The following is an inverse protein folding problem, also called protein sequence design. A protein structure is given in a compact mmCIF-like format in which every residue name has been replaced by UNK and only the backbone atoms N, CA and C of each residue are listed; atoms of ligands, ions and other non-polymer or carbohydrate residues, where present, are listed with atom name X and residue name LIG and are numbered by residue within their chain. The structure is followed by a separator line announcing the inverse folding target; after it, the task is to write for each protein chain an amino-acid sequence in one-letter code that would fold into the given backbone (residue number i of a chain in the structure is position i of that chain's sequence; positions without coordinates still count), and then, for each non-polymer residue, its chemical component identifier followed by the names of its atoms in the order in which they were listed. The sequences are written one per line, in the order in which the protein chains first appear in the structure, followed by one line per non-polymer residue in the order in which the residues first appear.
data_IF_479581483915
#
_entry.id   IF_479581483915
#
_cell.length_a   1.000
_cell.length_b   1.000
_cell.length_c   1.000
_cell.angle_alpha   90.00
_cell.angle_beta   90.00
_cell.angle_gamma   90.00
#
_symmetry.space_group_name_H-M   'P 1'
#
loop_
_entity.id
_entity.type
_entity.pdbx_description
1 polymer ?
#
# COMPACT_ATOMS: atom_id res chain seq x y z
N UNK A 1 57.27 5.62 -1.17
CA UNK A 1 56.13 6.30 -0.49
C UNK A 1 54.75 5.61 -1.39
N UNK A 2 54.41 4.76 -0.74
CA UNK A 2 53.10 4.16 -0.89
C UNK A 2 51.53 4.97 -0.32
N UNK A 3 50.27 5.38 -1.77
CA UNK A 3 49.77 5.67 -1.42
C UNK A 3 48.58 4.77 -1.09
N UNK A 4 48.32 4.74 0.15
CA UNK A 4 46.87 3.62 0.47
C UNK A 4 45.62 4.25 0.07
N UNK A 5 44.96 4.14 -1.41
CA UNK A 5 43.94 4.76 -1.89
C UNK A 5 42.77 3.91 -0.31
N UNK A 6 42.50 4.35 0.36
CA UNK A 6 41.25 4.62 1.38
C UNK A 6 39.95 4.44 0.26
N UNK A 7 39.32 3.07 0.15
CA UNK A 7 38.48 2.28 -0.45
C UNK A 7 37.13 3.08 0.33
N UNK A 8 36.37 3.80 -0.07
CA UNK A 8 35.34 4.40 1.07
C UNK A 8 34.07 3.63 0.26
N UNK A 9 33.69 2.33 1.37
CA UNK A 9 32.72 1.77 0.84
C UNK A 9 31.44 2.70 0.44
N UNK A 10 30.67 2.76 -0.27
CA UNK A 10 29.20 3.46 -0.20
C UNK A 10 28.16 2.60 0.85
N UNK A 11 27.96 1.19 1.48
CA UNK A 11 27.66 0.76 1.35
C UNK A 11 27.02 0.48 3.03
N UNK A 12 27.32 1.30 4.01
CA UNK A 12 26.61 1.70 5.13
C UNK A 12 25.27 2.93 5.12
N UNK A 13 23.92 2.44 5.16
CA UNK A 13 23.15 2.62 5.78
C UNK A 13 22.87 4.35 5.87
N UNK A 14 23.03 5.17 4.87
CA UNK A 14 22.51 6.43 5.22
C UNK A 14 21.09 6.16 4.41
N UNK A 15 20.27 6.35 5.53
CA UNK A 15 19.02 6.59 5.42
C UNK A 15 18.38 7.76 4.09
N UNK A 16 17.97 7.81 2.97
CA UNK A 16 17.79 8.79 2.33
C UNK A 16 17.33 10.11 2.77
N UNK A 17 17.74 10.82 2.13
CA UNK A 17 16.88 12.61 2.33
C UNK A 17 15.65 11.85 2.41
N UNK A 18 15.67 11.70 1.23
CA UNK A 18 13.53 11.47 0.96
C UNK A 18 12.80 11.13 2.19
N UNK A 19 13.73 9.58 2.85
CA UNK A 19 13.23 8.86 3.80
C UNK A 19 13.03 9.60 5.24
N UNK A 20 14.12 10.97 5.60
CA UNK A 20 14.16 11.11 6.23
C UNK A 20 13.08 12.47 6.33
N UNK A 21 13.25 12.90 5.38
CA UNK A 21 11.48 14.20 5.42
C UNK A 21 10.52 13.43 5.54
N UNK A 22 10.38 11.87 5.06
CA UNK A 22 8.81 11.59 5.36
C UNK A 22 8.78 11.03 7.14
N UNK A 23 10.38 10.45 7.59
CA UNK A 23 9.98 10.22 8.99
C UNK A 23 9.86 11.53 10.28
N UNK A 24 10.14 12.57 9.42
CA UNK A 24 10.41 13.97 10.65
C UNK A 24 8.97 14.77 10.57
N UNK A 25 8.13 14.55 9.48
CA UNK A 25 7.13 14.79 9.15
C UNK A 25 6.03 13.57 9.84
N UNK A 26 6.29 12.50 9.68
CA UNK A 26 6.00 11.90 10.71
C UNK A 26 5.79 12.45 12.12
N UNK A 27 6.66 12.53 12.62
CA UNK A 27 7.25 12.79 14.26
C UNK A 27 6.55 14.19 14.21
N UNK A 28 6.17 14.97 13.56
CA UNK A 28 5.57 16.17 13.64
C UNK A 28 4.35 16.11 13.88
N UNK A 29 3.62 15.20 12.63
CA UNK A 29 2.23 15.12 12.86
C UNK A 29 1.49 14.23 14.34
N UNK A 30 2.64 13.81 14.46
CA UNK A 30 2.44 12.55 16.06
C UNK A 30 2.25 13.78 16.94
N UNK A 31 2.67 15.23 16.75
CA UNK A 31 2.91 15.75 18.22
C UNK A 31 2.16 16.72 17.85
N UNK A 32 1.64 17.71 16.94
CA UNK A 32 0.63 18.52 16.29
C UNK A 32 -0.40 18.36 15.15
N UNK A 33 -0.32 17.12 15.03
CA UNK A 33 -1.43 16.36 13.46
C UNK A 33 -1.12 16.65 12.44
N UNK A 34 -1.45 16.34 11.42
CA UNK A 34 -0.83 16.15 10.03
C UNK A 34 -1.04 17.66 9.29
N UNK A 35 -2.01 18.24 9.14
CA UNK A 35 -2.49 19.87 8.93
C UNK A 35 -1.65 20.59 9.75
N UNK A 36 -1.12 20.11 10.79
CA UNK A 36 -0.13 21.48 11.11
C UNK A 36 1.31 21.56 10.52
N UNK A 37 1.82 20.40 9.98
CA UNK A 37 3.33 20.03 9.53
C UNK A 37 3.42 20.96 8.40
N UNK A 38 4.46 21.56 8.83
CA UNK A 38 5.04 22.50 7.79
C UNK A 38 6.58 22.14 7.24
N UNK A 39 6.93 21.33 5.44
CA UNK A 39 7.88 21.66 5.28
C UNK A 39 9.17 22.33 5.65
N UNK A 40 9.15 24.04 5.99
CA UNK A 40 10.43 24.31 6.43
C UNK A 40 10.30 24.07 7.47
N UNK A 41 9.67 23.50 8.53
CA UNK A 41 9.90 23.55 9.75
C UNK A 41 11.10 21.66 9.85
N UNK A 42 10.43 20.85 9.02
CA UNK A 42 11.40 20.01 8.88
C UNK A 42 12.58 20.06 7.87
N UNK A 43 12.76 20.60 7.47
CA UNK A 43 14.09 21.40 6.49
C UNK A 43 14.75 21.73 7.68
N UNK A 44 14.68 22.73 8.45
CA UNK A 44 15.07 23.16 9.54
C UNK A 44 15.37 22.15 10.57
N UNK A 45 14.68 21.33 11.27
CA UNK A 45 15.08 19.63 11.89
C UNK A 45 15.94 19.24 11.73
N UNK A 46 15.72 18.48 10.42
CA UNK A 46 16.86 18.36 9.25
C UNK A 46 18.17 18.74 9.00
N UNK A 47 18.14 20.18 9.49
CA UNK A 47 19.44 20.73 9.16
C UNK A 47 19.84 20.76 7.40
N UNK A 48 18.95 20.95 6.59
CA UNK A 48 18.71 20.82 5.10
C UNK A 48 18.20 22.14 4.74
N UNK A 49 18.92 23.03 3.65
CA UNK A 49 17.92 23.56 2.83
C UNK A 49 16.84 23.47 2.52
N UNK A 50 15.65 24.16 2.45
CA UNK A 50 14.43 24.32 1.68
C UNK A 50 14.44 23.89 0.57
N UNK A 51 15.39 24.19 -0.42
CA UNK A 51 15.49 23.76 -1.93
C UNK A 51 15.78 21.86 -2.47
N UNK A 52 16.41 21.44 -0.91
CA UNK A 52 16.64 19.88 -1.07
C UNK A 52 15.88 19.40 -0.52
N UNK A 53 14.55 20.31 0.35
CA UNK A 53 13.30 18.94 0.62
C UNK A 53 12.74 19.34 -0.56
N UNK A 54 12.21 20.86 -1.43
CA UNK A 54 11.42 21.00 -3.06
C UNK A 54 12.24 19.99 -3.79
N UNK A 55 13.52 19.52 -4.01
CA UNK A 55 14.20 18.44 -4.82
C UNK A 55 13.53 17.28 -4.85
N UNK A 56 12.78 16.90 -3.54
CA UNK A 56 12.61 15.49 -2.67
C UNK A 56 10.93 15.35 -3.50
N UNK A 57 10.10 16.95 -2.53
CA UNK A 57 8.88 16.69 -2.70
C UNK A 57 8.38 18.25 -2.88
N UNK A 58 7.36 18.21 -3.35
CA UNK A 58 7.44 19.66 -4.29
C UNK A 58 5.92 19.84 -3.45
N UNK A 59 4.95 19.03 -2.43
CA UNK A 59 4.55 19.31 -1.66
C UNK A 59 4.27 18.54 -0.46
N UNK A 60 3.17 18.67 0.58
CA UNK A 60 3.04 18.15 2.20
C UNK A 60 2.37 16.81 1.53
N UNK A 61 1.13 16.99 0.10
CA UNK A 61 0.58 15.77 -0.10
C UNK A 61 1.67 14.34 -1.14
N UNK A 62 2.75 14.87 -1.53
CA UNK A 62 4.06 14.08 -1.99
C UNK A 62 4.28 13.26 -0.93
N UNK A 63 4.91 13.79 0.38
CA UNK A 63 5.53 13.32 1.61
C UNK A 63 3.92 12.58 2.20
N UNK A 64 3.05 12.52 2.18
CA UNK A 64 1.88 11.45 2.37
C UNK A 64 1.88 10.32 1.57
N UNK A 65 1.82 10.62 -0.06
CA UNK A 65 2.15 9.46 -1.05
C UNK A 65 3.73 8.41 -1.15
N UNK A 66 4.83 9.32 -0.62
CA UNK A 66 5.64 8.40 -0.10
C UNK A 66 5.55 7.76 1.05
N UNK A 67 4.81 8.25 1.96
CA UNK A 67 4.48 7.42 3.39
C UNK A 67 3.54 6.48 2.72
N UNK A 68 2.56 5.98 2.00
CA UNK A 68 1.57 5.20 1.59
C UNK A 68 2.36 4.24 0.31
N UNK A 69 3.29 4.64 -0.08
CA UNK A 69 4.28 3.64 -0.87
C UNK A 69 4.84 2.60 -0.11
N UNK A 70 5.51 3.13 1.13
CA UNK A 70 6.15 2.31 2.41
C UNK A 70 4.80 0.80 2.16
N UNK A 71 3.75 1.36 2.52
CA UNK A 71 3.11 0.05 2.39
C UNK A 71 2.57 -0.46 1.34
N UNK A 72 2.82 -0.10 -0.02
CA UNK A 72 3.26 -1.01 -1.12
C UNK A 72 4.84 -1.70 -0.79
N UNK A 73 5.67 -0.91 -0.72
CA UNK A 73 6.80 -1.85 -0.83
C UNK A 73 6.59 -3.05 -0.07
N UNK A 74 6.43 -2.53 1.36
CA UNK A 74 5.67 -3.83 2.32
C UNK A 74 4.94 -5.31 1.72
N UNK A 75 3.98 -4.75 0.73
CA UNK A 75 2.98 -5.82 0.66
C UNK A 75 3.35 -6.56 -0.53
N UNK A 76 4.82 -5.76 -1.02
CA UNK A 76 5.53 -6.76 -1.89
C UNK A 76 6.74 -7.33 -1.73
N UNK A 77 7.57 -7.05 -0.07
CA UNK A 77 8.60 -6.89 -0.04
C UNK A 77 8.69 -9.01 0.26
N UNK A 78 8.42 -9.00 0.90
CA UNK A 78 8.30 -10.84 1.35
C UNK A 78 7.15 -11.52 0.82
N UNK A 79 7.80 -12.37 0.19
CA UNK A 79 7.00 -13.76 -0.05
C UNK A 79 7.63 -14.97 0.10
N UNK A 80 6.76 -15.09 1.78
CA UNK A 80 7.48 -16.80 2.32
C UNK A 80 7.14 -17.72 1.09
N UNK A 81 8.32 -19.03 1.77
CA UNK A 81 8.68 -20.17 0.50
C UNK A 81 6.69 -21.13 0.80
N UNK A 82 6.76 -21.21 -0.50
CA UNK A 82 5.24 -21.40 -1.25
C UNK A 82 4.47 -20.68 -1.23
N UNK A 83 4.35 -19.38 -1.32
CA UNK A 83 3.51 -18.89 -1.63
C UNK A 83 2.26 -18.85 -2.43
N UNK A 84 3.31 -19.34 -3.56
CA UNK A 84 2.59 -19.30 -4.79
C UNK A 84 1.33 -20.55 -4.63
N UNK A 85 1.53 -21.47 -4.30
CA UNK A 85 1.15 -22.66 -3.61
C UNK A 85 -0.24 -22.41 -2.63
N UNK A 86 -0.16 -21.28 -1.97
CA UNK A 86 -1.20 -20.57 -0.82
C UNK A 86 -2.42 -20.80 -1.51
N UNK A 87 -3.50 -20.58 -0.93
CA UNK A 87 -4.97 -20.19 -1.34
C UNK A 87 -5.13 -18.93 -1.84
N UNK A 88 -5.85 -18.42 -2.77
CA UNK A 88 -5.82 -17.15 -3.53
C UNK A 88 -6.15 -15.91 -1.86
N UNK A 89 -7.40 -16.31 -1.23
CA UNK A 89 -7.70 -15.97 0.17
C UNK A 89 -6.53 -15.20 0.86
N UNK A 90 -5.61 -16.62 1.27
CA UNK A 90 -4.40 -16.07 2.19
C UNK A 90 -3.58 -15.46 1.54
N UNK A 91 -3.72 -15.74 0.21
CA UNK A 91 -2.39 -14.58 -0.51
C UNK A 91 -2.85 -13.07 -0.24
N UNK A 92 -3.90 -13.09 -0.74
CA UNK A 92 -4.89 -11.58 -0.48
C UNK A 92 -4.67 -11.12 0.70
N UNK A 93 -4.75 -11.66 1.73
CA UNK A 93 -4.91 -11.76 3.23
C UNK A 93 -3.50 -11.27 3.80
N UNK A 94 -2.32 -12.01 3.74
CA UNK A 94 -1.00 -11.49 3.91
C UNK A 94 -0.35 -10.40 3.35
N UNK A 95 -0.76 -10.11 1.70
CA UNK A 95 -0.15 -8.79 1.29
C UNK A 95 -0.99 -7.89 1.59
N UNK A 96 -2.37 -7.71 2.00
CA UNK A 96 -3.37 -6.66 2.83
C UNK A 96 -2.37 -6.40 4.11
N UNK A 97 -2.09 -7.05 4.68
CA UNK A 97 -1.84 -7.06 5.88
C UNK A 97 -0.43 -6.69 6.04
N UNK A 98 0.13 -7.29 5.37
CA UNK A 98 2.08 -6.45 5.36
C UNK A 98 1.59 -4.65 5.13
N UNK A 99 0.66 -4.61 4.19
CA UNK A 99 0.18 -3.11 4.14
C UNK A 99 -0.12 -2.33 5.61
N UNK A 100 -0.89 -2.79 5.96
CA UNK A 100 -1.54 -2.17 7.28
C UNK A 100 -0.37 -2.71 8.59
N UNK A 101 0.45 -3.57 8.02
CA UNK A 101 1.08 -3.30 9.23
C UNK A 101 2.25 -2.70 9.55
N UNK A 102 3.13 -2.46 8.24
CA UNK A 102 3.82 -1.46 8.05
C UNK A 102 3.46 0.06 8.42
N UNK A 103 2.16 0.30 7.94
CA UNK A 103 1.40 1.56 8.49
C UNK A 103 1.43 2.11 9.56
N UNK A 104 1.31 0.84 10.84
CA UNK A 104 0.22 0.84 12.05
C UNK A 104 1.06 1.91 12.94
N UNK A 105 2.46 2.21 13.18
CA UNK A 105 3.37 2.43 13.74
C UNK A 105 2.31 4.12 13.99
N UNK A 106 2.23 4.36 12.80
CA UNK A 106 1.58 6.20 12.75
C UNK A 106 -0.11 5.99 12.05
N UNK A 107 -0.40 5.01 12.58
CA UNK A 107 -1.64 4.94 12.19
C UNK A 107 -2.60 6.15 12.54
N UNK A 108 -2.32 6.66 13.09
CA UNK A 108 -3.50 8.27 13.96
C UNK A 108 -2.74 9.11 12.31
N UNK A 109 -1.70 9.15 12.30
CA UNK A 109 -1.18 10.39 11.04
C UNK A 109 -1.94 10.02 10.01
N UNK A 110 -1.56 8.81 9.52
CA UNK A 110 -2.15 7.82 8.38
C UNK A 110 -3.96 7.98 8.35
N UNK A 111 -4.54 8.10 8.97
CA UNK A 111 -6.14 8.46 9.04
C UNK A 111 -6.04 9.66 8.80
N UNK A 112 -5.28 10.70 9.56
CA UNK A 112 -5.59 11.84 9.59
C UNK A 112 -5.32 12.57 8.19
N UNK A 113 -3.97 11.78 7.28
CA UNK A 113 -3.96 11.74 5.59
C UNK A 113 -4.81 11.64 4.98
N UNK A 114 -5.79 10.42 5.06
CA UNK A 114 -6.67 10.33 4.47
C UNK A 114 -7.91 10.47 4.51
N UNK A 115 -8.27 11.50 5.98
CA UNK A 115 -9.04 12.29 5.87
C UNK A 115 -8.99 13.83 4.98
N UNK A 116 -7.74 14.16 5.29
CA UNK A 116 -7.42 15.21 4.48
C UNK A 116 -8.14 15.28 2.93
N UNK A 117 -7.45 14.15 2.28
CA UNK A 117 -7.50 13.43 1.11
C UNK A 117 -9.15 13.40 0.69
N UNK A 118 -9.56 13.21 1.65
CA UNK A 118 -11.00 12.73 1.19
C UNK A 118 -11.88 14.21 1.76
N UNK A 119 -11.60 15.14 2.41
CA UNK A 119 -12.57 16.21 2.49
C UNK A 119 -12.85 17.30 0.90
N UNK A 120 -14.39 16.61 0.76
CA UNK A 120 -14.91 17.33 -0.07
C UNK A 120 -14.88 18.84 -1.21
N UNK A 121 -14.66 20.27 -0.42
CA UNK A 121 -14.22 21.14 -1.13
C UNK A 121 -13.25 20.76 -1.95
N UNK A 122 -12.76 19.88 -2.18
CA UNK A 122 -11.02 19.63 -2.79
C UNK A 122 -11.45 18.57 -4.17
N UNK A 123 -12.55 19.18 -4.92
CA UNK A 123 -12.99 18.11 -6.25
C UNK A 123 -11.57 17.66 -6.84
N UNK A 124 -10.35 18.97 -7.05
CA UNK A 124 -8.72 18.31 -7.86
C UNK A 124 -8.45 17.50 -7.22
N UNK A 125 -8.27 16.76 -5.58
CA UNK A 125 -7.52 16.44 -4.80
C UNK A 125 -8.72 14.63 -5.20
N UNK A 126 -9.69 14.66 -5.30
CA UNK A 126 -10.70 13.36 -5.67
C UNK A 126 -10.17 12.54 -6.77
N UNK A 127 -9.89 13.20 -8.12
CA UNK A 127 -9.59 12.31 -8.93
C UNK A 127 -8.07 11.52 -8.74
N UNK A 128 -6.88 12.26 -7.90
CA UNK A 128 -6.00 11.39 -7.67
C UNK A 128 -5.81 10.83 -7.14
N UNK A 129 -6.61 10.90 -5.91
CA UNK A 129 -6.94 10.01 -4.25
C UNK A 129 -7.43 8.62 -5.56
N UNK A 130 -8.41 8.39 -6.57
CA UNK A 130 -9.27 7.71 -6.89
C UNK A 130 -8.15 6.89 -7.98
N UNK A 131 -7.15 7.05 -8.47
CA UNK A 131 -6.33 6.80 -8.71
C UNK A 131 -5.38 5.99 -8.74
N UNK A 132 -4.52 6.76 -6.76
CA UNK A 132 -4.11 6.18 -6.10
C UNK A 132 -4.80 4.64 -5.49
N UNK A 133 -5.88 5.22 -5.53
CA UNK A 133 -6.44 3.53 -4.50
C UNK A 133 -6.70 2.42 -5.88
N UNK A 134 -7.15 3.00 -7.05
CA UNK A 134 -7.36 1.87 -8.03
C UNK A 134 -5.65 1.48 -8.07
N UNK A 135 -4.59 2.07 -8.54
CA UNK A 135 -3.37 1.99 -8.42
C UNK A 135 -2.40 0.74 -7.00
N UNK A 136 -3.28 0.83 -5.93
CA UNK A 136 -3.20 0.47 -4.85
C UNK A 136 -3.69 -1.44 -4.71
N UNK A 137 -4.95 -1.17 -5.18
CA UNK A 137 -5.80 -2.64 -5.71
C UNK A 137 -4.88 -3.12 -6.83
N UNK A 138 -4.51 -2.74 -7.87
CA UNK A 138 -3.66 -3.75 -8.99
C UNK A 138 -3.01 -3.89 -8.55
N UNK A 139 -1.88 -3.15 -7.65
CA UNK A 139 -0.71 -3.78 -7.24
C UNK A 139 -0.92 -5.15 -6.34
N UNK A 140 -1.87 -4.61 -5.53
CA UNK A 140 -2.57 -6.05 -4.49
C UNK A 140 -2.44 -7.77 -5.22
N UNK A 141 -3.63 -6.89 -6.30
CA UNK A 141 -3.64 -7.96 -7.10
C UNK A 141 -2.35 -9.11 -7.65
N UNK A 142 -1.61 -8.04 -7.96
CA UNK A 142 -0.49 -8.40 -8.65
C UNK A 142 0.89 -9.29 -7.24
N UNK A 143 0.76 -8.33 -6.23
CA UNK A 143 0.93 -9.53 -5.14
C UNK A 143 0.78 -10.95 -4.81
N UNK A 144 -0.71 -10.91 -4.76
CA UNK A 144 -1.21 -11.56 -4.53
C UNK A 144 -1.02 -12.92 -5.81
N UNK A 145 -1.13 -12.57 -6.53
CA UNK A 145 -0.75 -13.61 -8.05
C UNK A 145 -1.98 -14.00 -8.66
N UNK A 146 -2.90 -13.02 -8.68
CA UNK A 146 -3.91 -13.29 -9.30
C UNK A 146 -4.35 -13.86 -10.47
N UNK A 147 -4.90 -14.92 -10.58
CA UNK A 147 -4.64 -15.37 -12.25
C UNK A 147 -5.86 -14.61 -13.24
N UNK A 148 -6.63 -13.55 -12.99
CA UNK A 148 -7.81 -13.12 -13.73
C UNK A 148 -7.14 -12.37 -14.61
N UNK A 149 -6.75 -12.49 -15.93
CA UNK A 149 -6.30 -11.58 -17.12
C UNK A 149 -7.29 -10.23 -16.65
N UNK A 150 -6.23 -9.38 -16.93
CA UNK A 150 -6.64 -7.75 -17.03
C UNK A 150 -7.68 -7.29 -18.64
N UNK A 151 -8.84 -6.74 -18.38
CA UNK A 151 -9.52 -6.41 -19.73
C UNK A 151 -11.30 -6.97 -19.47
N UNK A 152 -10.84 -8.23 -18.80
CA UNK A 152 -12.23 -9.13 -18.75
C UNK A 152 -13.29 -8.49 -18.02
N UNK A 153 -14.59 -8.68 -17.98
CA UNK A 153 -15.73 -8.31 -16.58
C UNK A 153 -15.28 -9.16 -15.43
N UNK A 154 -14.93 -9.97 -15.28
CA UNK A 154 -14.24 -10.85 -14.56
C UNK A 154 -13.36 -10.26 -13.46
N UNK A 155 -12.41 -9.29 -14.07
CA UNK A 155 -11.35 -8.66 -13.47
C UNK A 155 -12.03 -7.52 -13.11
N UNK A 156 -13.05 -6.78 -13.64
CA UNK A 156 -13.48 -5.74 -13.39
C UNK A 156 -14.50 -5.98 -12.19
N UNK A 157 -15.38 -7.26 -11.87
CA UNK A 157 -15.62 -7.08 -11.07
C UNK A 157 -15.26 -7.48 -9.99
N UNK A 158 -13.83 -8.39 -9.75
CA UNK A 158 -12.95 -8.83 -8.55
C UNK A 158 -12.23 -7.11 -8.58
N UNK A 159 -11.95 -6.07 -9.26
CA UNK A 159 -10.99 -5.21 -8.82
C UNK A 159 -12.14 -4.29 -8.10
N UNK A 160 -13.58 -4.02 -8.54
CA UNK A 160 -14.30 -3.80 -7.52
C UNK A 160 -14.33 -4.24 -6.34
N UNK A 161 -14.28 -5.59 -6.04
CA UNK A 161 -15.14 -6.25 -4.85
C UNK A 161 -13.60 -6.08 -3.98
N UNK A 162 -12.29 -6.05 -4.52
CA UNK A 162 -11.09 -5.92 -3.67
C UNK A 162 -10.85 -4.64 -3.18
N UNK A 163 -11.73 -3.61 -4.61
CA UNK A 163 -11.84 -1.90 -3.82
C UNK A 163 -12.20 -1.79 -2.83
N UNK A 164 -13.76 -2.51 -2.68
CA UNK A 164 -14.65 -2.40 -1.66
C UNK A 164 -14.32 -3.16 -0.35
N UNK A 165 -13.46 -4.35 0.04
CA UNK A 165 -13.08 -5.14 0.49
C UNK A 165 -11.94 -4.23 1.39
N UNK A 166 -10.44 -3.29 0.85
CA UNK A 166 -9.62 -2.82 1.30
C UNK A 166 -10.67 -1.56 2.13
N UNK A 167 -11.35 -0.66 1.49
CA UNK A 167 -11.75 0.50 2.06
C UNK A 167 -12.53 0.10 3.67
N UNK A 168 -13.02 -1.81 3.30
CA UNK A 168 -13.99 -1.64 4.08
C UNK A 168 -13.06 -2.31 5.36
N UNK A 169 -11.71 -3.03 5.16
CA UNK A 169 -10.52 -3.00 6.28
C UNK A 169 -10.13 -1.73 6.67
N UNK A 170 -9.72 -0.73 5.65
CA UNK A 170 -9.28 0.15 5.76
C UNK A 170 -10.01 1.32 7.43
N UNK A 171 -11.69 1.14 6.95
CA UNK A 171 -12.29 1.58 8.07
C UNK A 171 -12.43 0.98 9.52
N UNK A 172 -12.16 -0.45 9.32
CA UNK A 172 -11.80 -1.42 10.63
C UNK A 172 -10.57 -0.95 11.27
N UNK A 173 -9.74 -1.31 10.34
CA UNK A 173 -8.06 -0.74 10.76
C UNK A 173 -8.07 0.98 11.41
N UNK A 174 -8.37 1.46 10.81
CA UNK A 174 -8.61 3.52 11.14
C UNK A 174 -8.89 3.03 12.82
N UNK A 175 -10.14 2.49 13.19
CA UNK A 175 -10.81 2.12 14.79
C UNK A 175 -10.12 1.26 15.50
N UNK A 176 -9.14 0.64 14.73
CA UNK A 176 -8.58 -0.84 16.11
C UNK A 176 -7.78 -0.71 16.64
N UNK A 177 -7.99 -0.49 18.00
CA UNK A 177 -6.82 -0.10 18.76
C UNK A 177 -6.41 -1.62 19.55
N UNK A 178 -6.85 -3.00 19.13
CA UNK A 178 -6.47 -4.07 19.64
C UNK A 178 -4.93 -4.24 19.16
N UNK A 179 -4.08 -4.73 20.41
CA UNK A 179 -2.79 -5.15 20.35
C UNK A 179 -3.15 -6.10 19.11
N UNK A 180 -1.27 -6.17 17.93
CA UNK A 180 -1.79 -6.55 17.00
C UNK A 180 -2.24 -6.33 15.73
N UNK A 181 -3.52 -5.48 15.85
CA UNK A 181 -4.40 -5.11 15.13
C UNK A 181 -5.74 -6.52 14.70
N UNK A 182 -5.71 -7.52 15.73
CA UNK A 182 -6.56 -8.56 16.03
C UNK A 182 -7.90 -8.65 15.50
N UNK A 183 -8.57 -6.98 15.69
CA UNK A 183 -10.02 -6.98 15.13
C UNK A 183 -9.64 -6.44 13.47
N UNK A 184 -8.63 -6.26 12.61
CA UNK A 184 -8.72 -5.86 11.63
C UNK A 184 -8.52 -7.59 10.41
N UNK A 185 -7.57 -8.26 11.59
CA UNK A 185 -7.35 -9.62 10.98
C UNK A 185 -8.19 -10.23 11.08
N UNK A 186 -9.30 -10.77 11.91
CA UNK A 186 -10.01 -11.07 12.10
C UNK A 186 -11.40 -10.34 11.44
N UNK A 187 -11.51 -9.66 10.60
CA UNK A 187 -12.56 -8.65 9.65
C UNK A 187 -11.82 -9.18 8.32
N UNK A 188 -11.30 -9.14 8.06
CA UNK A 188 -10.70 -9.53 7.03
C UNK A 188 -10.55 -11.04 6.48
N UNK A 189 -10.08 -11.60 7.23
CA UNK A 189 -10.12 -13.34 7.31
C UNK A 189 -11.97 -13.90 6.91
N UNK A 190 -12.62 -13.20 7.68
CA UNK A 190 -13.97 -13.67 8.03
C UNK A 190 -14.55 -12.85 6.26
N UNK A 191 -14.02 -11.78 5.82
CA UNK A 191 -14.84 -11.41 4.80
C UNK A 191 -13.94 -12.30 3.52
N UNK A 192 -12.65 -12.18 3.35
CA UNK A 192 -12.34 -13.67 2.73
C UNK A 192 -12.70 -14.56 2.35
N UNK A 193 -12.70 -14.91 3.01
CA UNK A 193 -13.55 -16.55 3.54
C UNK A 193 -15.21 -16.75 2.91
N UNK A 194 -15.69 -15.44 3.08
CA UNK A 194 -17.00 -14.97 2.52
C UNK A 194 -17.04 -14.89 0.77
N UNK A 195 -15.64 -14.64 0.50
CA UNK A 195 -15.69 -13.64 -0.49
C UNK A 195 -15.38 -15.08 -1.86
N UNK A 196 -14.32 -16.11 -1.52
CA UNK A 196 -14.01 -17.04 -1.85
C UNK A 196 -15.34 -18.04 -2.54
N UNK A 197 -16.04 -18.43 -1.16
CA UNK A 197 -17.63 -18.52 -2.01
C UNK A 197 -18.43 -18.01 -2.52
N UNK A 198 -18.28 -17.03 -2.74
CA UNK A 198 -19.14 -16.21 -3.50
C UNK A 198 -18.66 -16.59 -5.49
N UNK A 199 -17.52 -16.49 -5.35
CA UNK A 199 -16.74 -16.88 -6.53
C UNK A 199 -16.56 -18.10 -7.20
N UNK A 200 -16.88 -19.07 -6.32
CA UNK A 200 -17.18 -20.47 -6.95
C UNK A 200 -18.66 -20.41 -7.78
N UNK A 201 -19.21 -19.43 -7.40
CA UNK A 201 -20.69 -20.07 -7.81
C UNK A 201 -21.04 -18.87 -9.76
N UNK A 202 -19.93 -17.58 -9.66
CA UNK A 202 -20.07 -16.84 -10.61
C UNK A 202 -20.20 -17.73 -12.27
N UNK A 203 -20.81 -18.20 -13.13
CA UNK A 203 -20.84 -19.14 -14.22
C UNK A 203 -19.73 -17.88 -15.24
N UNK A 204 -18.88 -19.06 -15.30
CA UNK A 204 -17.30 -18.19 -16.68
C UNK A 204 -15.85 -18.87 -15.65
N UNK A 205 -15.84 -19.72 -15.16
CA UNK A 205 -15.08 -20.22 -14.44
C UNK A 205 -13.77 -21.50 -15.59
N UNK A 206 -14.82 -22.19 -15.69
CA UNK A 206 -14.80 -24.06 -16.48
C UNK A 206 -14.76 -23.50 -18.08
N UNK A 207 -15.25 -22.57 -18.78
CA UNK A 207 -15.43 -22.41 -20.05
C UNK A 207 -13.90 -22.72 -21.01
N UNK A 208 -13.46 -21.87 -20.21
CA UNK A 208 -11.98 -21.21 -21.17
C UNK A 208 -10.73 -22.52 -20.99
N UNK A 209 -10.71 -23.10 -20.50
CA UNK A 209 -9.76 -24.68 -20.36
C UNK A 209 -10.18 -25.38 -21.04
N UNK A 210 -11.28 -26.23 -21.42
CA UNK A 210 -11.76 -26.78 -22.29
C UNK A 210 -11.25 -26.53 -23.69
N UNK A 211 -11.85 -25.24 -24.08
CA UNK A 211 -11.58 -24.94 -25.45
C UNK A 211 -10.01 -24.73 -26.00
N UNK A 212 -9.13 -24.81 -24.98
CA UNK A 212 -7.57 -24.83 -24.95
C UNK A 212 -6.85 -26.23 -25.14
N UNK A 213 -7.98 -27.13 -24.43
CA UNK A 213 -7.59 -28.94 -24.48
C UNK A 213 -7.51 -29.22 -25.52
N UNK A 214 -8.63 -28.75 -26.28
CA UNK A 214 -9.07 -29.06 -27.58
C UNK A 214 -8.16 -28.36 -28.78
N UNK A 215 -7.91 -27.05 -28.66
CA UNK A 215 -7.05 -26.48 -29.73
C UNK A 215 -5.58 -27.41 -29.49
N UNK A 216 -5.02 -27.50 -28.74
CA UNK A 216 -3.88 -28.38 -28.54
C UNK A 216 -3.71 -30.11 -28.56
N UNK A 217 -4.65 -30.28 -29.29
CA UNK A 217 -4.68 -31.71 -29.90
C UNK A 217 -5.12 -32.26 -31.12
N UNK A 218 -4.68 -30.83 -32.02
CA UNK A 218 -5.11 -30.87 -33.19
C UNK A 218 -3.19 -30.48 -33.95
#
# INVERSE_FOLDING_TARGET
MTLIAVHHDPGADETSLRDRVVDEALHQAEQHGWEAVRLSEVGTRLEVPMAAVLDEFRDLDAVANAWFQRGLEAMLADTPDGFAHWPEAQRLEHCLLAWFDALAAHRRVTVAMLRTKAHLPHLHTWVPMLFDLSRTVQWWREAARLPTPYGTRRAQVEELALTALFLATLAVWAGDASDGQVRTRRFLEKRLARGSRWMTWVPGGHADDRSREAANQI
#
